data_IF_735899885711
#
_entry.id   IF_735899885711
#
_cell.length_a   1.000
_cell.length_b   1.000
_cell.length_c   1.000
_cell.angle_alpha   90.00
_cell.angle_beta   90.00
_cell.angle_gamma   90.00
#
_symmetry.space_group_name_H-M   'P 1'
#
loop_
_entity.id
_entity.type
_entity.pdbx_description
1 polymer ?
#
# COMPACT_ATOMS: atom_id res chain seq x y z
N UNK A 1 -7.44 -3.72 38.84
CA UNK A 1 -6.23 -4.29 38.11
C UNK A 1 -6.31 -4.09 37.02
N UNK A 2 -6.48 -3.42 35.80
CA UNK A 2 -7.02 -3.88 34.48
C UNK A 2 -5.70 -3.71 33.28
N UNK A 3 -6.01 -4.80 32.80
CA UNK A 3 -4.56 -5.24 31.94
C UNK A 3 -4.82 -4.66 30.59
N UNK A 4 -4.69 -3.78 30.49
CA UNK A 4 -4.57 -2.89 29.05
C UNK A 4 -3.89 -3.87 28.24
N UNK A 5 -4.38 -4.58 27.20
CA UNK A 5 -3.52 -5.26 26.46
C UNK A 5 -3.89 -4.51 25.20
N UNK A 6 -2.50 -3.53 25.32
CA UNK A 6 -2.50 -2.82 23.76
C UNK A 6 -2.17 -4.57 22.53
N UNK A 7 -3.00 -4.77 22.06
CA UNK A 7 -3.31 -5.70 20.81
C UNK A 7 -2.93 -4.48 19.87
N UNK A 8 -1.31 -4.74 19.52
CA UNK A 8 -0.89 -3.57 18.88
C UNK A 8 -1.26 -3.73 17.13
N UNK A 9 -2.81 -3.33 16.70
CA UNK A 9 -3.22 -2.83 15.46
C UNK A 9 -3.22 -1.36 15.47
N UNK A 10 -2.06 -1.07 15.24
CA UNK A 10 -2.10 -0.09 14.27
C UNK A 10 -2.38 -0.41 12.84
N UNK A 11 -4.00 0.00 12.70
CA UNK A 11 -3.90 0.12 11.19
C UNK A 11 -3.68 2.00 10.43
N UNK A 12 -2.24 1.92 10.41
CA UNK A 12 -2.43 2.61 9.42
C UNK A 12 -2.92 2.46 8.14
N UNK A 13 -4.31 2.67 8.15
CA UNK A 13 -5.03 2.96 6.67
C UNK A 13 -4.65 4.42 6.96
N UNK A 14 -3.60 4.49 6.08
CA UNK A 14 -2.95 5.89 5.14
C UNK A 14 -4.19 5.87 4.18
N UNK A 15 -5.34 6.07 4.42
CA UNK A 15 -6.05 6.01 3.53
C UNK A 15 -6.51 6.86 1.91
N UNK A 16 -6.43 6.41 0.88
CA UNK A 16 -6.15 6.99 0.11
C UNK A 16 -6.85 8.14 0.33
N UNK A 17 -5.73 9.24 -0.09
CA UNK A 17 -6.36 10.64 0.01
C UNK A 17 -6.63 11.43 -1.36
N UNK A 18 -7.40 10.98 -1.64
CA UNK A 18 -8.02 11.72 -3.07
C UNK A 18 -8.55 13.20 -2.77
N UNK A 19 -7.48 13.92 -3.60
CA UNK A 19 -7.65 15.33 -3.51
C UNK A 19 -8.46 15.69 -4.46
N UNK A 20 -10.03 15.64 -4.32
CA UNK A 20 -10.78 16.32 -5.46
C UNK A 20 -9.73 17.97 -6.19
N UNK A 21 -9.23 17.50 -7.11
CA UNK A 21 -8.49 18.31 -7.92
C UNK A 21 -9.10 18.49 -9.38
N UNK A 22 -10.58 19.53 -9.13
CA UNK A 22 -11.30 19.61 -10.52
C UNK A 22 -10.76 20.22 -11.44
N UNK A 23 -10.32 18.79 -12.23
CA UNK A 23 -9.91 19.09 -14.24
C UNK A 23 -10.67 18.90 -14.63
N UNK A 24 -10.98 20.32 -15.09
CA UNK A 24 -11.63 20.40 -16.43
C UNK A 24 -11.41 19.56 -17.12
N UNK A 25 -12.63 18.87 -17.96
CA UNK A 25 -12.56 18.13 -18.90
C UNK A 25 -12.28 19.41 -20.34
N UNK A 26 -11.38 19.36 -21.00
CA UNK A 26 -11.08 20.03 -22.42
C UNK A 26 -11.32 18.88 -23.27
N UNK A 27 -12.43 20.03 -23.86
CA UNK A 27 -12.81 19.24 -24.96
C UNK A 27 -11.69 18.65 -26.39
N UNK A 28 -12.69 17.18 -26.87
CA UNK A 28 -11.94 16.82 -28.13
C UNK A 28 -11.30 17.68 -28.81
N UNK A 29 -10.04 17.61 -29.53
CA UNK A 29 -9.87 18.13 -30.64
C UNK A 29 -9.34 17.12 -31.58
N UNK A 30 -9.80 16.87 -32.84
CA UNK A 30 -10.23 16.43 -33.38
C UNK A 30 -8.77 15.54 -34.51
N UNK A 31 -9.06 14.66 -34.75
CA UNK A 31 -7.97 13.70 -35.42
C UNK A 31 -7.23 14.59 -36.95
N UNK A 32 -5.81 14.92 -36.73
CA UNK A 32 -5.07 15.01 -37.69
C UNK A 32 -3.89 13.80 -38.23
N UNK A 33 -4.21 13.36 -39.26
CA UNK A 33 -3.24 12.38 -40.12
C UNK A 33 -1.78 12.86 -40.13
N UNK A 34 -0.87 12.00 -39.87
CA UNK A 34 0.39 12.69 -39.92
C UNK A 34 1.16 11.43 -40.02
N UNK A 35 1.52 11.10 -41.18
CA UNK A 35 2.36 10.03 -41.75
C UNK A 35 3.45 9.46 -41.68
N UNK A 36 3.50 8.43 -41.23
CA UNK A 36 4.86 7.36 -41.19
C UNK A 36 5.96 8.25 -41.41
N UNK A 37 6.94 8.30 -40.76
CA UNK A 37 8.88 7.79 -41.37
C UNK A 37 9.44 7.57 -40.37
N UNK A 38 9.89 6.48 -40.80
CA UNK A 38 10.55 5.58 -39.83
C UNK A 38 11.99 6.49 -39.38
N UNK A 39 11.86 6.03 -38.35
CA UNK A 39 13.35 6.12 -37.11
C UNK A 39 13.17 5.32 -36.52
N UNK A 40 13.84 3.78 -36.72
CA UNK A 40 14.33 2.85 -35.73
C UNK A 40 15.65 3.72 -34.88
N UNK A 41 15.52 4.04 -33.53
CA UNK A 41 16.32 4.01 -32.69
C UNK A 41 15.89 3.50 -31.99
N UNK A 42 16.83 2.31 -31.69
CA UNK A 42 16.71 1.06 -30.53
C UNK A 42 17.86 2.17 -29.27
N UNK A 43 16.65 2.28 -28.20
CA UNK A 43 17.03 3.07 -27.56
C UNK A 43 17.55 1.78 -26.62
N UNK A 44 18.42 1.18 -26.54
CA UNK A 44 18.98 -0.06 -25.16
C UNK A 44 19.21 0.76 -23.64
N UNK A 45 17.91 1.37 -23.31
CA UNK A 45 18.19 1.94 -21.95
C UNK A 45 18.29 1.02 -21.24
N UNK A 46 19.82 1.01 -20.76
CA UNK A 46 20.01 0.33 -19.96
C UNK A 46 19.81 0.74 -18.50
N UNK A 47 18.22 0.38 -18.06
CA UNK A 47 17.65 0.85 -16.62
C UNK A 47 18.82 0.48 -15.75
N UNK A 48 19.57 0.94 -15.25
CA UNK A 48 20.35 1.69 -14.32
C UNK A 48 18.96 1.45 -13.13
N UNK A 49 19.19 -0.24 -12.76
CA UNK A 49 18.50 -0.77 -11.24
C UNK A 49 19.39 0.53 -10.00
N UNK A 50 19.18 0.92 -9.13
CA UNK A 50 19.13 1.53 -7.96
C UNK A 50 18.36 0.57 -6.71
N UNK A 51 19.46 0.19 -5.50
CA UNK A 51 18.79 -0.61 -4.50
C UNK A 51 19.08 -0.05 -3.33
N UNK A 52 18.04 0.03 -2.44
CA UNK A 52 18.13 1.18 -1.07
C UNK A 52 17.51 0.13 -0.36
N UNK A 53 18.71 0.22 0.94
CA UNK A 53 18.23 -0.96 2.29
C UNK A 53 16.68 0.09 2.80
N UNK A 54 16.65 -0.97 3.12
CA UNK A 54 15.26 -0.87 4.15
C UNK A 54 14.81 -0.94 5.15
N UNK A 55 14.79 -0.65 6.35
CA UNK A 55 13.62 -1.19 7.62
C UNK A 55 12.06 -1.47 7.80
N UNK A 56 11.87 -3.43 7.48
CA UNK A 56 10.76 -3.67 7.64
C UNK A 56 10.88 -3.77 8.92
N UNK A 57 8.90 -3.10 8.95
CA UNK A 57 8.47 -3.11 10.41
C UNK A 57 6.93 -3.89 10.38
N UNK A 58 6.55 -4.59 11.79
CA UNK A 58 5.40 -5.43 11.60
C UNK A 58 5.59 -6.60 10.34
N UNK A 59 6.55 -6.95 10.32
CA UNK A 59 6.24 -7.42 8.75
C UNK A 59 5.82 -7.25 7.05
N UNK A 60 5.75 -5.72 7.49
CA UNK A 60 5.02 -5.14 5.89
C UNK A 60 5.40 -3.54 5.57
N UNK A 61 5.63 -3.06 6.72
CA UNK A 61 6.01 -1.52 6.80
C UNK A 61 7.08 -0.93 6.39
N UNK A 62 7.58 -0.68 5.23
CA UNK A 62 9.09 -0.12 4.44
C UNK A 62 9.19 0.98 5.04
N UNK A 63 10.13 1.43 6.20
CA UNK A 63 10.82 2.40 6.29
C UNK A 63 12.20 2.67 5.06
N UNK A 64 12.15 3.78 4.14
CA UNK A 64 13.06 3.94 3.47
C UNK A 64 14.07 5.21 3.75
N UNK A 65 15.47 5.53 3.58
CA UNK A 65 15.68 6.83 3.63
C UNK A 65 15.61 7.72 2.44
N UNK A 66 15.47 9.21 2.73
CA UNK A 66 15.09 10.06 1.64
C UNK A 66 15.85 11.59 1.81
N UNK A 67 15.21 12.75 1.39
CA UNK A 67 15.82 13.61 1.39
C UNK A 67 14.58 14.77 0.79
N UNK A 68 13.91 16.09 1.95
CA UNK A 68 13.07 17.20 1.59
C UNK A 68 14.06 18.16 1.30
N UNK A 69 14.06 18.83 0.27
CA UNK A 69 15.07 20.11 0.00
C UNK A 69 16.38 19.72 0.53
N UNK A 70 17.13 20.36 1.32
CA UNK A 70 18.49 20.17 1.50
C UNK A 70 18.04 19.46 3.25
N UNK A 71 17.35 18.85 3.23
CA UNK A 71 17.14 17.87 4.49
C UNK A 71 17.51 16.51 4.05
N UNK A 72 18.58 15.76 4.39
CA UNK A 72 19.29 14.23 4.54
C UNK A 72 18.85 13.34 5.41
N UNK A 73 18.71 12.45 5.07
CA UNK A 73 18.43 11.01 5.79
C UNK A 73 16.95 11.19 6.70
N UNK A 74 15.74 11.82 6.19
CA UNK A 74 14.34 11.60 6.59
C UNK A 74 14.32 10.25 6.37
N UNK A 75 13.15 10.42 7.33
CA UNK A 75 12.65 8.36 7.22
C UNK A 75 11.29 8.59 6.85
N UNK A 76 11.53 7.36 5.38
CA UNK A 76 10.19 7.66 4.77
C UNK A 76 9.41 5.97 4.71
N UNK A 77 8.24 6.57 5.13
CA UNK A 77 6.97 5.06 5.33
C UNK A 77 6.66 5.16 3.43
N UNK A 78 6.84 4.13 3.18
CA UNK A 78 6.61 3.46 1.70
C UNK A 78 5.10 3.11 1.42
N UNK A 79 4.41 4.03 0.99
CA UNK A 79 2.87 3.67 0.78
C UNK A 79 2.05 3.93 -0.23
N UNK A 80 2.02 2.88 -0.97
CA UNK A 80 1.29 2.50 -2.10
C UNK A 80 -0.31 2.46 -1.94
N UNK A 81 -1.23 2.36 -1.09
CA UNK A 81 -2.44 3.13 -0.58
C UNK A 81 -2.80 4.98 -0.47
N UNK A 82 -1.41 5.37 -0.69
CA UNK A 82 -1.30 7.20 -0.09
C UNK A 82 -1.16 7.66 -1.56
N UNK A 83 -2.41 8.70 -1.72
CA UNK A 83 -2.03 9.91 -2.72
C UNK A 83 -2.75 11.08 -2.24
N UNK A 84 -2.16 12.39 -2.17
CA UNK A 84 -1.09 12.80 -2.29
C UNK A 84 -0.18 12.01 -0.85
N UNK A 85 1.00 12.00 -1.47
CA UNK A 85 2.28 11.98 -0.39
C UNK A 85 1.64 12.91 1.58
N UNK A 86 2.69 12.55 2.18
CA UNK A 86 1.92 13.42 3.38
C UNK A 86 3.78 13.38 4.14
N UNK A 87 3.41 14.99 4.51
CA UNK A 87 4.94 15.28 5.17
C UNK A 87 4.58 14.79 7.05
N UNK A 88 5.09 15.44 7.92
CA UNK A 88 5.41 15.70 9.27
C UNK A 88 5.11 17.37 9.20
N UNK A 89 4.29 17.71 10.07
CA UNK A 89 3.86 18.99 10.03
C UNK A 89 5.23 20.33 10.47
N UNK A 90 6.03 19.65 11.13
CA UNK A 90 7.16 20.14 11.45
C UNK A 90 8.14 20.35 10.79
N UNK A 91 8.16 19.52 9.55
CA UNK A 91 8.83 19.62 8.35
C UNK A 91 8.22 21.27 7.66
N UNK A 92 7.10 20.74 7.52
CA UNK A 92 6.52 21.99 6.81
C UNK A 92 6.59 23.19 7.54
N UNK A 93 7.00 23.22 9.09
CA UNK A 93 6.80 24.55 9.59
C UNK A 93 7.79 25.04 9.56
N UNK A 94 9.31 23.96 10.03
CA UNK A 94 10.15 24.00 9.83
C UNK A 94 11.20 25.09 8.42
N UNK A 95 10.58 24.09 7.30
CA UNK A 95 10.45 24.79 6.08
C UNK A 95 9.67 26.44 5.65
N UNK A 96 8.96 26.69 6.43
CA UNK A 96 8.55 27.94 6.97
C UNK A 96 7.59 28.07 5.26
N UNK A 97 7.10 26.83 4.68
CA UNK A 97 6.01 26.02 3.67
C UNK A 97 4.56 27.21 4.12
N UNK A 98 4.27 27.19 2.85
CA UNK A 98 2.79 28.06 3.02
C UNK A 98 1.95 27.10 3.11
N UNK A 99 0.71 26.67 3.48
CA UNK A 99 -0.09 26.23 4.33
C UNK A 99 -1.54 26.98 3.99
N UNK A 100 -2.31 25.59 3.05
CA UNK A 100 -3.71 26.10 2.01
C UNK A 100 -4.64 25.26 2.70
N UNK A 101 -5.86 25.10 3.09
CA UNK A 101 -6.82 23.94 3.82
C UNK A 101 -7.22 23.58 2.35
N UNK A 102 -7.40 22.26 2.44
CA UNK A 102 -8.07 21.33 1.07
C UNK A 102 -8.98 20.57 2.10
N UNK A 103 -10.05 20.09 1.44
CA UNK A 103 -10.84 19.12 1.66
C UNK A 103 -10.34 17.57 1.06
N UNK A 104 -9.88 16.88 2.23
CA UNK A 104 -9.48 15.56 1.66
C UNK A 104 -10.50 14.70 1.57
N UNK A 105 -10.91 13.28 0.95
CA UNK A 105 -11.91 12.33 1.19
C UNK A 105 -11.10 11.09 1.73
N UNK A 106 -10.91 10.61 2.80
CA UNK A 106 -10.66 9.45 3.07
C UNK A 106 -11.37 8.06 2.77
N UNK A 107 -11.54 6.84 2.78
CA UNK A 107 -12.31 5.91 2.95
C UNK A 107 -13.94 6.34 3.27
N UNK A 108 -13.44 6.04 4.44
CA UNK A 108 -14.85 6.80 5.24
C UNK A 108 -15.43 7.89 5.73
N UNK A 109 -14.73 8.80 5.31
CA UNK A 109 -14.82 10.60 5.75
C UNK A 109 -14.34 11.13 4.88
N UNK A 110 -14.99 12.41 4.85
CA UNK A 110 -14.41 13.42 4.31
C UNK A 110 -13.49 14.13 5.73
N UNK A 111 -12.25 15.06 5.29
CA UNK A 111 -11.45 15.92 6.73
C UNK A 111 -10.65 17.07 5.56
N UNK A 112 -10.74 18.43 6.76
CA UNK A 112 -10.12 18.86 6.31
C UNK A 112 -8.28 18.96 6.61
N UNK A 113 -7.54 19.02 5.61
CA UNK A 113 -6.46 18.78 5.63
C UNK A 113 -5.46 20.15 5.44
N UNK A 114 -4.27 20.64 5.97
CA UNK A 114 -3.18 20.88 5.62
C UNK A 114 -2.41 20.64 4.19
N UNK A 115 -2.45 21.46 3.13
CA UNK A 115 -1.59 21.01 1.68
C UNK A 115 -0.18 21.97 2.03
N UNK A 116 0.45 21.77 1.69
CA UNK A 116 1.84 22.75 1.35
C UNK A 116 2.87 22.11 -0.21
N UNK A 117 3.46 23.13 -0.54
CA UNK A 117 4.33 22.58 -1.52
C UNK A 117 5.82 22.66 -1.38
N UNK A 118 6.31 21.24 -1.57
CA UNK A 118 7.97 21.07 -0.69
C UNK A 118 8.72 21.36 -2.25
N UNK A 119 9.62 22.24 -2.01
CA UNK A 119 10.84 22.44 -2.96
C UNK A 119 11.09 21.36 -3.50
N UNK A 120 11.03 20.14 -3.10
CA UNK A 120 11.62 19.09 -3.72
C UNK A 120 11.83 17.58 -2.50
N UNK A 121 11.25 16.45 -3.29
CA UNK A 121 11.40 15.22 -2.51
C UNK A 121 12.06 14.22 -3.55
N UNK A 122 13.25 13.23 -2.20
CA UNK A 122 14.25 12.72 -3.29
C UNK A 122 14.24 11.09 -2.73
N UNK A 123 14.00 9.97 -3.44
CA UNK A 123 14.05 8.74 -2.88
C UNK A 123 14.98 7.83 -3.87
N UNK A 124 15.98 7.65 -3.44
CA UNK A 124 16.43 6.75 -4.24
C UNK A 124 17.09 7.50 -5.36
N UNK A 125 16.65 6.80 -6.93
CA UNK A 125 16.64 7.73 -8.39
C UNK A 125 15.38 8.91 -8.69
N UNK A 126 14.44 8.47 -8.14
CA UNK A 126 12.79 9.26 -7.90
C UNK A 126 13.65 10.53 -7.17
N UNK A 127 13.18 11.63 -7.83
CA UNK A 127 13.12 13.13 -7.58
C UNK A 127 12.28 13.68 -8.25
N UNK A 128 11.73 14.60 -7.00
CA UNK A 128 10.17 15.25 -7.97
C UNK A 128 10.02 16.75 -7.26
N UNK A 129 10.27 17.57 -8.02
CA UNK A 129 10.50 19.45 -7.58
C UNK A 129 9.31 20.04 -7.29
N UNK A 130 8.83 20.75 -6.53
CA UNK A 130 7.61 21.37 -6.50
C UNK A 130 6.10 20.62 -6.31
N UNK A 131 6.18 19.92 -5.38
CA UNK A 131 5.52 18.94 -5.55
C UNK A 131 4.21 19.00 -3.79
N UNK A 132 3.17 19.30 -4.55
CA UNK A 132 2.14 19.42 -3.53
C UNK A 132 1.85 18.49 -2.72
N UNK A 133 1.75 18.10 -1.30
CA UNK A 133 1.72 16.87 -0.32
C UNK A 133 0.89 17.89 0.72
N UNK A 134 0.41 16.35 1.73
CA UNK A 134 -0.41 17.03 2.68
C UNK A 134 0.55 17.28 3.79
N UNK A 135 0.72 18.04 5.04
CA UNK A 135 1.11 18.34 6.39
C UNK A 135 0.02 17.75 7.39
N UNK A 136 0.84 17.06 8.12
CA UNK A 136 0.13 16.54 9.47
C UNK A 136 0.89 16.02 10.49
N UNK A 137 0.47 16.05 11.38
CA UNK A 137 1.09 15.08 12.91
C UNK A 137 1.14 14.00 12.33
N UNK A 138 2.64 13.41 12.10
CA UNK A 138 2.96 11.92 12.08
C UNK A 138 3.46 11.42 13.41
N UNK A 139 3.15 12.30 14.82
CA UNK A 139 3.66 11.49 15.94
C UNK A 139 3.04 9.97 16.07
N UNK A 140 1.76 10.13 16.02
CA UNK A 140 1.30 8.71 16.11
C UNK A 140 1.94 7.34 16.02
N UNK A 141 2.56 7.60 14.03
CA UNK A 141 3.57 6.84 13.48
C UNK A 141 4.92 6.75 14.99
N UNK A 142 5.29 7.63 15.19
CA UNK A 142 6.76 7.26 16.32
C UNK A 142 5.95 6.64 17.46
N UNK A 143 5.48 6.71 18.07
CA UNK A 143 4.21 5.62 18.65
C UNK A 143 4.53 4.59 18.66
N UNK A 144 3.64 4.76 17.52
CA UNK A 144 3.84 2.91 17.17
C UNK A 144 5.24 2.29 16.53
N UNK A 145 5.95 2.53 15.90
CA UNK A 145 6.79 2.22 15.47
C UNK A 145 8.33 2.31 16.64
N UNK A 146 8.32 2.83 17.12
CA UNK A 146 9.46 4.05 17.82
C UNK A 146 10.47 4.23 17.28
N UNK A 147 10.18 5.11 16.22
CA UNK A 147 10.56 5.32 14.97
C UNK A 147 9.72 6.85 14.23
N UNK A 148 11.11 7.91 14.40
CA UNK A 148 10.25 9.02 13.59
C UNK A 148 10.18 9.08 12.02
N UNK A 149 8.66 9.19 12.01
CA UNK A 149 8.65 9.06 10.40
C UNK A 149 8.51 10.47 9.83
N UNK A 150 9.22 10.86 8.82
CA UNK A 150 9.05 12.38 8.43
C UNK A 150 8.08 12.59 7.29
N UNK A 151 8.23 11.31 6.32
CA UNK A 151 6.74 11.43 5.51
C UNK A 151 6.70 10.14 5.13
N UNK A 152 5.17 10.51 4.87
CA UNK A 152 4.67 8.76 3.83
C UNK A 152 4.36 9.40 2.24
N UNK A 153 5.62 8.54 1.66
CA UNK A 153 5.54 8.55 0.33
C UNK A 153 4.38 8.00 -0.56
N UNK A 154 3.43 8.44 -1.39
CA UNK A 154 3.01 7.63 -1.71
C UNK A 154 2.63 7.77 -3.49
N UNK A 155 1.72 7.37 -4.12
CA UNK A 155 1.51 7.27 -5.30
C UNK A 155 2.19 8.31 -6.26
N UNK A 156 1.86 9.67 -5.90
CA UNK A 156 2.01 10.79 -6.66
C UNK A 156 3.67 10.85 -6.80
N UNK A 157 4.83 10.15 -6.60
CA UNK A 157 5.87 9.97 -5.73
C UNK A 157 6.28 8.72 -6.78
N UNK A 158 5.83 7.88 -6.25
CA UNK A 158 6.33 6.19 -6.57
C UNK A 158 6.16 5.96 -7.69
N UNK A 159 5.25 6.13 -8.21
CA UNK A 159 5.11 6.42 -9.60
C UNK A 159 5.68 6.83 -10.73
N UNK A 160 6.64 7.65 -10.61
CA UNK A 160 7.84 7.97 -11.23
C UNK A 160 8.95 6.66 -11.38
N UNK A 161 8.73 5.57 -10.93
CA UNK A 161 9.96 4.49 -11.10
C UNK A 161 8.97 3.79 -10.65
N UNK A 162 9.15 2.28 -12.12
CA UNK A 162 8.89 0.76 -11.40
C UNK A 162 9.64 0.63 -10.36
N UNK A 163 9.11 -0.03 -9.49
CA UNK A 163 9.83 -0.72 -8.28
C UNK A 163 9.49 -1.78 -7.70
N UNK A 164 10.76 -2.64 -7.33
CA UNK A 164 10.43 -4.02 -6.80
C UNK A 164 10.61 -3.82 -4.57
N UNK A 165 9.91 -4.32 -3.95
CA UNK A 165 10.30 -4.75 -2.23
C UNK A 165 10.21 -5.78 -1.90
N UNK A 166 11.86 -6.31 -1.60
CA UNK A 166 11.93 -7.09 -1.24
C UNK A 166 11.81 -6.89 0.10
N UNK A 167 10.94 -8.20 1.12
CA UNK A 167 10.65 -7.80 2.61
C UNK A 167 11.70 -9.05 3.59
N UNK A 168 12.32 -9.91 2.06
CA UNK A 168 12.97 -11.05 2.97
C UNK A 168 14.41 -10.19 3.28
N UNK A 169 15.23 -9.88 1.57
CA UNK A 169 16.42 -9.00 1.90
C UNK A 169 15.94 -7.36 2.90
N UNK A 170 15.38 -6.85 2.71
CA UNK A 170 15.18 -5.68 3.42
C UNK A 170 15.69 -4.79 2.42
N UNK A 171 15.04 -4.53 1.18
CA UNK A 171 15.69 -3.70 0.13
C UNK A 171 14.18 -3.27 -0.86
N UNK A 172 14.86 -1.97 -1.01
CA UNK A 172 13.60 -1.82 -2.23
C UNK A 172 14.59 -1.32 -3.96
N UNK A 173 14.57 -2.17 -4.67
CA UNK A 173 14.42 -1.91 -5.97
C UNK A 173 13.94 -0.89 -6.95
N UNK A 174 14.66 0.18 -7.27
CA UNK A 174 13.93 1.17 -8.25
C UNK A 174 14.43 0.75 -9.89
N UNK A 175 13.58 1.05 -11.04
CA UNK A 175 13.89 0.68 -12.60
C UNK A 175 13.08 -0.18 -12.83
N UNK A 176 14.02 -1.09 -13.64
CA UNK A 176 12.93 -2.37 -13.96
C UNK A 176 12.83 -3.54 -13.21
N UNK A 177 11.81 -3.22 -13.00
CA UNK A 177 11.29 -4.60 -12.18
C UNK A 177 11.74 -6.12 -12.28
N UNK A 178 11.80 -6.77 -10.89
CA UNK A 178 12.61 -8.20 -11.54
C UNK A 178 10.95 -8.95 -11.74
N UNK A 179 10.57 -10.04 -12.86
CA UNK A 179 10.12 -10.78 -12.78
C UNK A 179 9.85 -12.04 -12.12
N UNK A 180 8.60 -11.37 -11.27
CA UNK A 180 8.26 -12.73 -9.91
C UNK A 180 7.63 -13.58 -10.41
N UNK A 181 6.90 -14.44 -9.75
CA UNK A 181 6.34 -15.91 -10.55
C UNK A 181 5.36 -15.56 -10.31
N UNK A 182 4.34 -14.67 -9.90
CA UNK A 182 2.74 -14.50 -10.33
C UNK A 182 2.66 -13.08 -10.37
N UNK A 183 1.54 -12.79 -11.09
CA UNK A 183 1.34 -11.04 -11.43
C UNK A 183 0.05 -11.17 -11.97
N UNK A 184 -0.74 -9.73 -12.20
CA UNK A 184 -1.85 -9.47 -12.28
C UNK A 184 -1.61 -7.75 -12.95
N UNK A 185 -2.67 -7.46 -13.80
CA UNK A 185 -2.76 -6.40 -14.61
C UNK A 185 -3.23 -5.30 -13.41
N UNK A 186 -2.81 -4.33 -13.95
CA UNK A 186 -3.49 -3.24 -12.80
C UNK A 186 -4.17 -2.18 -13.41
N UNK A 187 -4.89 -1.60 -12.82
CA UNK A 187 -5.86 -0.19 -13.59
C UNK A 187 -4.98 0.63 -12.95
N UNK A 188 -5.27 2.26 -13.77
CA UNK A 188 -4.75 3.00 -13.67
C UNK A 188 -5.68 4.42 -13.89
N UNK A 189 -6.48 4.19 -13.55
CA UNK A 189 -8.19 5.29 -13.87
C UNK A 189 -8.31 5.89 -12.54
N UNK A 190 -7.39 5.44 -11.51
CA UNK A 190 -8.08 6.13 -10.39
C UNK A 190 -6.13 6.68 -9.99
N UNK A 191 -5.94 7.65 -8.96
CA UNK A 191 -4.73 7.66 -8.24
C UNK A 191 -3.56 6.72 -7.89
N UNK A 192 -4.45 5.51 -7.70
CA UNK A 192 -3.86 4.59 -6.17
C UNK A 192 -3.89 3.24 -7.39
N UNK A 193 -2.87 2.78 -7.50
CA UNK A 193 -2.90 0.98 -7.79
C UNK A 193 -4.19 0.45 -7.52
N UNK A 194 -4.72 -0.38 -8.73
CA UNK A 194 -6.14 -1.26 -8.13
C UNK A 194 -5.83 -2.63 -8.61
N UNK A 195 -6.23 -3.46 -8.27
CA UNK A 195 -5.80 -5.09 -9.01
C UNK A 195 -7.06 -5.74 -8.61
N UNK A 196 -7.57 -6.76 -9.71
CA UNK A 196 -9.18 -7.47 -9.62
C UNK A 196 -8.56 -8.75 -8.60
N UNK A 197 -9.35 -9.47 -7.59
CA UNK A 197 -9.22 -10.59 -7.02
C UNK A 197 -10.81 -11.00 -6.73
N UNK A 198 -10.24 -12.47 -6.96
CA UNK A 198 -11.75 -13.20 -7.28
C UNK A 198 -12.12 -13.71 -5.95
N UNK A 199 -13.14 -13.32 -5.93
CA UNK A 199 -14.09 -14.46 -4.18
C UNK A 199 -15.27 -15.28 -4.96
N UNK A 200 -15.49 -16.16 -5.17
CA UNK A 200 -16.35 -16.66 -5.40
C UNK A 200 -16.73 -16.66 -7.33
N UNK A 201 -17.83 -16.76 -7.58
CA UNK A 201 -17.86 -15.74 -8.99
C UNK A 201 -17.60 -14.20 -9.44
N UNK A 202 -17.26 -13.66 -8.15
CA UNK A 202 -17.38 -12.25 -8.75
C UNK A 202 -15.82 -11.67 -8.47
N UNK A 203 -15.33 -10.50 -9.00
CA UNK A 203 -14.28 -9.64 -8.92
C UNK A 203 -13.99 -8.48 -8.01
N UNK A 204 -13.71 -8.44 -6.90
CA UNK A 204 -13.76 -7.52 -5.98
C UNK A 204 -12.77 -6.54 -6.84
N UNK A 205 -12.42 -4.82 -6.81
CA UNK A 205 -11.48 -3.97 -7.23
C UNK A 205 -10.98 -3.88 -5.87
N UNK A 206 -9.48 -4.01 -5.79
CA UNK A 206 -8.89 -3.88 -4.66
C UNK A 206 -7.80 -2.79 -5.00
N UNK A 207 -7.37 -2.03 -3.84
CA UNK A 207 -6.26 -1.03 -4.09
C UNK A 207 -5.32 -2.06 -3.26
N UNK A 208 -3.85 -1.38 -3.85
CA UNK A 208 -2.59 -2.21 -3.10
C UNK A 208 -1.58 -1.35 -2.61
N UNK A 209 -2.17 -1.67 -0.97
CA UNK A 209 -1.34 -0.66 -0.23
C UNK A 209 -0.74 -1.37 0.76
N UNK A 210 0.56 -0.95 0.74
CA UNK A 210 1.86 -1.28 1.29
C UNK A 210 2.14 -1.03 2.30
N UNK A 211 1.36 0.03 2.83
CA UNK A 211 1.18 0.87 4.26
C UNK A 211 -0.12 0.09 5.11
N UNK A 212 -0.67 -0.42 4.32
CA UNK A 212 -2.16 -1.04 5.44
C UNK A 212 -1.29 -2.60 5.83
N UNK A 213 -1.97 -3.02 6.71
CA UNK A 213 -1.57 -4.39 7.09
C UNK A 213 -2.79 -5.58 7.19
N UNK A 214 -4.09 -5.45 6.34
CA UNK A 214 -5.17 -5.91 6.23
C UNK A 214 -5.93 -6.33 4.70
N UNK A 215 -6.29 -6.91 5.09
CA UNK A 215 -7.49 -7.14 3.87
C UNK A 215 -8.91 -6.20 4.17
N UNK A 216 -9.24 -5.76 3.73
CA UNK A 216 -10.09 -4.72 4.00
C UNK A 216 -11.32 -4.48 2.75
N UNK A 217 -12.56 -4.88 3.32
CA UNK A 217 -13.76 -4.82 2.10
C UNK A 217 -14.86 -3.69 2.94
N UNK A 218 -15.26 -2.92 1.86
CA UNK A 218 -16.39 -2.20 1.66
C UNK A 218 -17.60 -2.79 2.15
N UNK A 219 -18.15 -2.16 3.18
CA UNK A 219 -19.85 -2.92 3.29
C UNK A 219 -20.80 -3.07 2.09
N UNK A 220 -20.75 -1.42 1.88
CA UNK A 220 -21.44 -1.42 0.62
C UNK A 220 -21.66 -1.81 -0.55
N UNK A 221 -20.18 -2.43 -0.91
CA UNK A 221 -19.75 -2.87 -1.97
C UNK A 221 -19.60 -4.26 -1.87
N UNK A 222 -19.66 -5.04 -0.42
CA UNK A 222 -19.62 -6.80 -0.77
C UNK A 222 -21.11 -6.96 -0.61
N UNK A 223 -21.88 -7.56 -1.45
CA UNK A 223 -23.47 -8.17 -1.51
C UNK A 223 -23.71 -9.06 -0.33
N UNK A 224 -24.65 -9.01 -0.14
CA UNK A 224 -24.96 -10.05 1.92
C UNK A 224 -24.80 -11.31 1.50
N UNK A 225 -24.97 -11.67 0.13
CA UNK A 225 -24.85 -13.12 -0.68
C UNK A 225 -23.48 -13.91 -0.67
N UNK A 226 -22.42 -12.63 0.03
CA UNK A 226 -21.34 -13.43 0.04
C UNK A 226 -21.04 -14.10 1.64
N UNK A 227 -20.71 -15.34 1.10
CA UNK A 227 -21.09 -16.34 2.91
C UNK A 227 -19.88 -15.77 3.71
N UNK A 228 -19.56 -14.45 4.32
CA UNK A 228 -18.18 -13.92 4.96
C UNK A 228 -18.85 -15.04 6.26
N UNK A 229 -17.79 -15.55 7.03
CA UNK A 229 -17.68 -16.27 8.72
C UNK A 229 -17.48 -15.26 9.66
N UNK A 230 -18.17 -14.60 10.00
CA UNK A 230 -18.38 -13.44 10.98
C UNK A 230 -17.48 -14.12 12.29
N UNK A 231 -16.38 -13.50 12.80
CA UNK A 231 -15.88 -13.50 14.06
C UNK A 231 -15.29 -12.68 14.58
N UNK A 232 -15.95 -11.49 15.03
CA UNK A 232 -16.45 -10.48 16.42
C UNK A 232 -16.14 -9.37 15.63
N UNK A 233 -16.10 -8.29 16.02
CA UNK A 233 -16.10 -6.92 16.03
C UNK A 233 -15.00 -5.80 16.79
N UNK A 234 -14.60 -5.07 16.65
CA UNK A 234 -13.14 -4.41 17.26
C UNK A 234 -13.31 -2.90 17.04
N UNK A 235 -12.75 -2.54 17.78
CA UNK A 235 -12.37 -0.60 17.81
C UNK A 235 -11.05 -0.33 17.27
N UNK A 236 -10.87 0.42 16.02
CA UNK A 236 -9.77 0.81 15.79
C UNK A 236 -9.37 1.91 16.18
N UNK A 237 -8.20 2.93 16.09
CA UNK A 237 -7.89 4.07 15.56
C UNK A 237 -7.06 4.39 14.63
N UNK A 238 -7.64 5.08 13.14
CA UNK A 238 -6.41 5.73 12.63
C UNK A 238 -6.47 7.32 12.42
N UNK A 239 -5.37 7.62 11.28
CA UNK A 239 -5.56 9.38 10.85
C UNK A 239 -6.74 10.05 11.16
N UNK A 240 -7.88 9.10 10.78
CA UNK A 240 -9.44 9.88 10.91
C UNK A 240 -10.05 9.87 12.24
N UNK A 241 -9.39 9.04 13.20
CA UNK A 241 -9.96 9.08 14.64
C UNK A 241 -10.30 7.26 14.73
N UNK A 242 -11.69 7.26 15.81
CA UNK A 242 -11.91 5.69 16.02
C UNK A 242 -12.70 5.20 15.27
N UNK A 243 -12.86 4.24 15.04
CA UNK A 243 -14.32 3.87 14.10
C UNK A 243 -14.15 2.21 14.53
N UNK A 244 -15.22 1.27 14.05
CA UNK A 244 -15.81 -0.04 14.44
C UNK A 244 -15.31 -0.68 13.09
N UNK A 245 -15.19 -1.98 12.70
CA UNK A 245 -14.83 -2.71 12.00
C UNK A 245 -15.05 -4.55 12.34
N UNK A 246 -15.62 -5.29 11.55
CA UNK A 246 -16.05 -6.34 11.65
C UNK A 246 -14.95 -7.10 11.14
N UNK A 247 -14.64 -8.05 11.76
CA UNK A 247 -13.70 -9.15 11.60
C UNK A 247 -14.56 -10.07 10.71
N UNK A 248 -14.15 -10.81 9.51
CA UNK A 248 -14.36 -11.82 8.90
C UNK A 248 -13.36 -12.91 8.26
N UNK A 249 -13.97 -13.58 7.75
CA UNK A 249 -13.39 -15.01 7.30
C UNK A 249 -13.55 -15.29 5.94
N UNK A 250 -12.94 -15.13 4.64
CA UNK A 250 -13.13 -15.19 3.65
C UNK A 250 -12.29 -16.67 3.37
N UNK A 251 -13.49 -17.84 3.00
CA UNK A 251 -12.81 -18.95 2.57
C UNK A 251 -11.94 -19.47 1.88
N UNK A 252 -12.31 -18.42 0.63
CA UNK A 252 -11.09 -18.62 -0.61
C UNK A 252 -11.40 -17.37 -1.24
N UNK A 253 -9.99 -16.90 -1.56
CA UNK A 253 -9.66 -16.07 -2.00
C UNK A 253 -8.92 -16.03 -3.21
N UNK A 254 -9.07 -15.55 -4.67
CA UNK A 254 -7.60 -15.86 -5.61
C UNK A 254 -7.26 -14.07 -5.97
N UNK A 255 -6.09 -13.84 -6.21
CA UNK A 255 -5.29 -12.79 -7.04
C UNK A 255 -4.28 -13.29 -8.26
N UNK A 256 -5.67 -13.44 -9.48
CA UNK A 256 -5.46 -13.38 -10.37
C UNK A 256 -5.94 -14.93 -10.86
N UNK A 257 -4.89 -15.80 -11.15
CA UNK A 257 -5.09 -17.33 -11.13
C UNK A 257 -4.66 -17.89 -9.61
N UNK A 258 -3.84 -17.27 -8.59
CA UNK A 258 -3.13 -17.67 -8.11
C UNK A 258 -4.30 -17.84 -6.48
N UNK A 259 -4.40 -18.85 -5.94
CA UNK A 259 -5.10 -18.96 -4.45
C UNK A 259 -4.35 -18.26 -3.43
N UNK A 260 -5.12 -17.72 -2.51
CA UNK A 260 -4.66 -17.00 -1.56
C UNK A 260 -4.85 -17.97 -0.05
N UNK A 261 -5.93 -18.59 -0.66
CA UNK A 261 -6.31 -19.58 0.16
C UNK A 261 -7.41 -18.75 1.50
N UNK A 262 -8.20 -19.54 2.25
CA UNK A 262 -8.03 -18.58 3.31
C UNK A 262 -8.09 -16.99 4.35
N UNK A 263 -8.58 -16.80 4.03
CA UNK A 263 -7.96 -14.78 4.75
C UNK A 263 -8.94 -14.38 5.37
N UNK A 264 -8.29 -13.92 6.32
CA UNK A 264 -8.90 -12.45 7.19
C UNK A 264 -9.17 -11.32 7.10
N UNK A 265 -9.84 -11.17 7.02
CA UNK A 265 -10.87 -9.53 6.34
C UNK A 265 -10.98 -9.06 7.51
N UNK A 266 -11.14 -7.34 7.16
CA UNK A 266 -11.97 -5.98 7.74
C UNK A 266 -13.25 -5.83 6.72
N UNK A 267 -14.58 -6.00 7.18
CA UNK A 267 -15.62 -5.35 6.73
C UNK A 267 -15.83 -4.35 7.60
N UNK A 268 -15.67 -2.94 6.56
CA UNK A 268 -15.45 -1.46 7.11
C UNK A 268 -17.33 -0.38 6.50
N UNK A 269 -17.88 0.47 7.63
CA UNK A 269 -18.65 0.75 6.64
C UNK A 269 -17.43 2.15 6.01
N UNK A 270 -18.12 2.16 4.62
CA UNK A 270 -17.30 3.55 3.50
C UNK A 270 -18.52 4.68 3.51
N UNK A 271 -17.82 5.56 2.79
CA UNK A 271 -19.05 6.71 2.61
C UNK A 271 -20.07 5.95 1.14
N UNK A 272 -20.98 6.77 1.78
CA UNK A 272 -21.84 6.27 0.66
C UNK A 272 -22.19 7.35 -0.36
N UNK A 273 -22.00 8.31 -0.82
CA UNK A 273 -21.90 9.97 -1.23
C UNK A 273 -21.00 9.69 -2.46
N UNK A 274 -20.08 9.04 -2.64
CA UNK A 274 -19.37 9.18 -3.73
C UNK A 274 -18.32 8.04 -4.32
N UNK A 275 -19.03 7.11 -5.57
CA UNK A 275 -18.00 5.85 -5.36
C UNK A 275 -16.55 6.43 -5.90
N UNK A 276 -15.84 5.62 -4.79
CA UNK A 276 -14.69 5.16 -4.89
C UNK A 276 -14.53 4.17 -5.68
N UNK A 277 -14.42 4.03 -6.89
CA UNK A 277 -14.38 2.77 -7.89
C UNK A 277 -13.49 1.30 -7.62
N UNK A 278 -13.48 1.18 -6.60
CA UNK A 278 -12.84 0.28 -5.36
C UNK A 278 -13.61 -0.54 -4.53
N UNK A 279 -13.41 -1.77 -4.21
CA UNK A 279 -14.28 -2.49 -3.05
C UNK A 279 -13.71 -3.04 -1.54
N UNK A 280 -12.34 -2.27 -1.84
CA UNK A 280 -11.58 -2.50 -0.76
C UNK A 280 -9.83 -2.34 -1.27
N UNK A 281 -9.21 -2.87 0.23
CA UNK A 281 -7.83 -2.39 0.38
C UNK A 281 -6.95 -4.17 0.34
N UNK A 282 -6.19 -4.18 -0.11
CA UNK A 282 -5.48 -5.58 -0.08
C UNK A 282 -3.96 -4.86 0.66
N UNK A 283 -4.20 -4.89 1.66
CA UNK A 283 -2.90 -4.78 2.90
C UNK A 283 -2.10 -5.76 2.65
N UNK A 284 -0.84 -5.53 3.08
CA UNK A 284 -0.03 -6.56 3.16
C UNK A 284 0.59 -7.69 4.04
N UNK A 285 0.17 -7.41 5.40
CA UNK A 285 0.12 -8.22 6.18
C UNK A 285 -0.51 -10.02 6.12
N UNK A 286 -1.83 -9.22 5.54
CA UNK A 286 -2.23 -11.03 6.21
C UNK A 286 -1.56 -11.67 4.44
N UNK A 287 -1.77 -11.88 3.06
CA UNK A 287 -0.62 -12.23 2.08
C UNK A 287 0.41 -12.48 2.45
N UNK A 288 1.33 -11.65 3.35
CA UNK A 288 2.61 -12.16 3.66
C UNK A 288 3.86 -12.39 2.29
N UNK A 289 3.85 -11.53 1.37
CA UNK A 289 4.55 -11.98 0.30
C UNK A 289 5.95 -11.34 0.59
N UNK A 290 6.45 -12.06 0.10
CA UNK A 290 8.18 -12.27 0.41
C UNK A 290 8.82 -10.97 -0.52
N UNK A 291 8.37 -10.14 -1.76
CA UNK A 291 8.54 -9.78 -2.97
C UNK A 291 7.13 -9.03 -3.51
N UNK A 292 7.17 -7.95 -3.67
CA UNK A 292 5.76 -7.36 -4.82
C UNK A 292 6.91 -6.21 -5.19
N UNK A 293 5.95 -5.90 -6.34
CA UNK A 293 6.65 -5.18 -7.63
C UNK A 293 5.98 -4.60 -8.19
N UNK A 294 5.67 -3.41 -8.58
CA UNK A 294 5.10 -2.19 -9.48
C UNK A 294 5.94 -1.83 -10.54
N UNK A 295 5.32 -2.62 -12.05
CA UNK A 295 5.58 -1.96 -13.18
C UNK A 295 4.76 -0.75 -13.34
N UNK A 296 4.78 0.12 -13.75
CA UNK A 296 4.13 1.12 -13.81
C UNK A 296 4.27 1.04 -15.27
N UNK A 297 5.39 0.85 -16.20
CA UNK A 297 5.27 0.97 -17.56
C UNK A 297 4.62 -0.43 -18.34
N UNK A 298 4.42 -1.63 -17.79
CA UNK A 298 3.50 -2.51 -18.26
C UNK A 298 2.01 -2.72 -17.47
N UNK A 299 2.02 -1.97 -16.43
CA UNK A 299 1.09 -1.90 -15.83
C UNK A 299 0.64 -3.13 -14.98
N UNK A 300 1.82 -3.63 -14.60
CA UNK A 300 1.51 -4.81 -13.90
C UNK A 300 2.05 -4.71 -12.22
N UNK A 301 1.76 -5.58 -11.60
CA UNK A 301 1.96 -6.01 -10.07
C UNK A 301 1.98 -7.28 -10.07
N UNK A 302 3.03 -7.58 -9.38
CA UNK A 302 3.94 -8.87 -9.11
C UNK A 302 4.13 -8.94 -8.11
N UNK A 303 3.95 -10.66 -7.67
CA UNK A 303 4.66 -11.19 -6.31
C UNK A 303 5.07 -12.66 -5.96
N UNK A 304 6.09 -12.67 -4.87
CA UNK A 304 6.33 -13.66 -4.59
C UNK A 304 5.54 -14.09 -3.74
N UNK A 305 5.38 -15.83 -3.13
CA UNK A 305 3.99 -16.34 -2.08
C UNK A 305 5.47 -15.90 -1.20
N UNK A 306 4.79 -16.36 0.37
CA UNK A 306 5.87 -16.03 1.85
C UNK A 306 7.03 -17.06 1.07
N UNK A 307 7.90 -17.23 1.96
CA UNK A 307 8.80 -18.42 1.74
C UNK A 307 8.34 -19.46 2.67
N UNK A 308 8.19 -20.29 2.11
CA UNK A 308 7.88 -21.19 2.85
C UNK A 308 9.26 -21.87 4.10
N UNK A 309 8.92 -21.62 5.61
CA UNK A 309 9.55 -21.89 6.18
C UNK A 309 10.29 -23.35 6.33
N UNK A 310 11.59 -23.98 6.27
CA UNK A 310 11.27 -25.07 6.09
C UNK A 310 10.67 -26.12 6.97
N UNK A 311 9.85 -27.22 6.44
CA UNK A 311 9.10 -27.97 7.19
C UNK A 311 9.95 -28.13 8.26
N UNK A 312 9.47 -27.98 9.31
CA UNK A 312 9.75 -28.83 10.79
C UNK A 312 9.15 -30.25 10.67
N UNK A 313 10.30 -30.85 9.85
CA UNK A 313 10.24 -32.49 10.08
C UNK A 313 10.12 -32.83 11.12
N UNK A 314 8.94 -32.62 12.19
CA UNK A 314 8.38 -33.46 13.24
C UNK A 314 9.01 -34.60 13.25
N UNK A 315 10.02 -35.39 13.44
CA UNK A 315 10.33 -36.56 13.65
C UNK A 315 9.43 -36.97 15.10
N UNK A 316 8.97 -37.73 14.74
CA UNK A 316 8.11 -38.27 15.52
C UNK A 316 8.60 -39.62 15.78
N UNK A 317 9.56 -39.55 17.44
CA UNK A 317 9.66 -40.56 17.71
C UNK A 317 8.84 -41.32 18.62
N UNK A 318 8.98 -42.60 18.19
CA UNK A 318 8.22 -43.88 17.94
C UNK A 318 8.52 -44.23 19.31
N UNK A 319 8.47 -43.88 20.73
CA UNK A 319 8.66 -44.11 21.97
C UNK A 319 7.91 -45.66 21.52
N UNK A 320 8.67 -46.53 20.96
CA UNK A 320 7.76 -47.99 21.36
C UNK A 320 8.85 -48.93 21.74
N UNK A 321 9.21 -48.79 23.21
CA UNK A 321 10.51 -49.59 24.17
C UNK A 321 9.63 -50.53 25.44
N UNK A 322 9.00 -51.34 24.91
CA UNK A 322 8.42 -52.20 26.42
C UNK A 322 8.50 -53.23 25.97
N UNK A 323 9.71 -54.05 26.25
CA UNK A 323 9.92 -55.14 26.37
C UNK A 323 9.38 -56.36 27.54
N UNK A 324 8.48 -56.73 27.33
CA UNK A 324 7.75 -57.70 28.35
C UNK A 324 9.14 -58.83 28.90
N UNK A 325 9.29 -59.01 30.09
CA UNK A 325 10.53 -60.13 30.66
C UNK A 325 9.50 -61.34 30.50
N UNK A 326 10.20 -62.45 30.37
CA UNK A 326 10.60 -63.58 31.54
C UNK A 326 11.33 -64.09 30.60
#
# INVERSE_FOLDING_TARGET
MNRFVLSGCLLLTVTTLLVDTGWARTPSASSVDLKNDDVKQEAKSSSVTMRLPVRVYQGYLVIVEGAIGDGHKLNFLVDTGAFPSVVDQKIAHDLKLTEQTERVNLWNKSVRAKQVVLPSLSLGPVRVKSIPVLAQDLSFLHKALGLKVDAIVGLDVLRKSSFTINYKKKEILFGAPENLTYFVPFETDTPVVTVRMGFQDRGLRMVVDSGGPDLTLFRSRVSESIALQALGTETVADAGGTFQRRRVRIPELYLGKQTMGAQMAFLVDDRKDEGDDFDGVLGMRGPRFSKIAFDFERRKFSWEPPSMAPAITVAIYDDVGLSPRL
#
